data_IF_451830752621
#
_entry.id   IF_451830752621
#
_cell.length_a   1.000
_cell.length_b   1.000
_cell.length_c   1.000
_cell.angle_alpha   90.00
_cell.angle_beta   90.00
_cell.angle_gamma   90.00
#
_symmetry.space_group_name_H-M   'P 1'
#
loop_
_entity.id
_entity.type
_entity.pdbx_description
1 polymer ?
#
# COMPACT_ATOMS: atom_id res chain seq x y z
N UNK A 1 -6.41 -5.98 5.42
CA UNK A 1 -5.06 -6.17 5.19
C UNK A 1 -3.99 -6.42 6.15
N UNK A 2 -2.99 -7.37 6.38
CA UNK A 2 -2.20 -7.34 7.70
C UNK A 2 -0.93 -6.26 7.14
N UNK A 3 -0.01 -5.93 7.91
CA UNK A 3 0.43 -4.58 7.92
C UNK A 3 2.19 -5.28 8.40
N UNK A 4 3.01 -5.51 7.54
CA UNK A 4 4.66 -6.14 7.80
C UNK A 4 5.26 -4.88 7.64
N UNK A 5 4.93 -3.62 7.48
CA UNK A 5 5.79 -2.22 7.38
C UNK A 5 4.44 -1.37 7.32
N UNK A 6 4.84 -0.83 9.16
CA UNK A 6 3.85 0.40 9.96
C UNK A 6 4.84 1.56 9.15
N UNK A 7 3.78 2.41 9.33
CA UNK A 7 4.27 3.79 8.98
C UNK A 7 5.62 4.46 9.31
N UNK A 8 6.24 4.99 8.91
CA UNK A 8 7.60 5.16 9.56
C UNK A 8 8.81 4.02 10.08
N UNK A 9 8.40 2.87 9.71
CA UNK A 9 9.94 2.03 9.59
C UNK A 9 10.46 1.82 8.85
N UNK A 10 11.73 1.51 8.80
CA UNK A 10 12.88 1.49 8.26
C UNK A 10 12.85 -0.42 6.98
N UNK A 11 13.39 0.05 6.12
CA UNK A 11 13.27 -1.05 5.06
C UNK A 11 14.61 -1.75 5.74
N UNK A 12 14.48 -3.12 5.97
CA UNK A 12 15.37 -4.03 6.54
C UNK A 12 16.42 -4.17 5.80
N UNK A 13 16.62 -3.85 4.39
CA UNK A 13 17.76 -3.91 3.80
C UNK A 13 18.11 -3.14 3.48
N UNK A 14 17.46 -1.88 2.90
CA UNK A 14 17.76 -0.94 1.85
C UNK A 14 17.12 0.38 2.43
N UNK A 15 17.39 0.57 4.06
CA UNK A 15 16.96 1.81 5.38
C UNK A 15 16.21 2.97 4.43
N UNK A 16 15.90 2.98 3.71
CA UNK A 16 14.85 3.90 3.57
C UNK A 16 13.57 3.58 4.25
N UNK A 17 12.85 4.76 4.85
CA UNK A 17 11.45 5.16 5.65
C UNK A 17 10.25 4.58 4.87
N UNK A 18 9.07 4.13 5.27
CA UNK A 18 8.10 4.14 4.80
C UNK A 18 7.07 5.12 5.02
N UNK A 19 6.48 5.43 4.37
CA UNK A 19 5.48 6.92 4.30
C UNK A 19 4.02 6.11 4.24
N UNK A 20 4.02 5.15 3.78
CA UNK A 20 2.75 4.46 4.34
C UNK A 20 2.74 3.42 5.05
N UNK A 21 1.48 2.97 5.99
CA UNK A 21 1.45 1.35 5.98
C UNK A 21 1.46 0.45 4.94
N UNK A 22 2.36 -0.67 5.16
CA UNK A 22 2.40 -1.26 4.00
C UNK A 22 2.21 -2.79 4.09
N UNK A 23 1.67 -3.95 3.60
CA UNK A 23 1.47 -5.37 4.01
C UNK A 23 0.71 -5.94 2.83
N UNK A 24 0.07 -7.24 2.91
CA UNK A 24 -0.80 -7.65 2.51
C UNK A 24 -2.07 -7.93 2.66
N UNK A 25 -3.00 -8.47 1.24
CA UNK A 25 -4.25 -8.69 1.66
C UNK A 25 -4.12 -10.08 2.05
N UNK A 26 -4.63 -11.24 3.21
CA UNK A 26 -4.64 -12.12 3.46
C UNK A 26 -6.18 -13.03 2.47
N UNK A 27 -5.33 -14.30 2.40
CA UNK A 27 -6.61 -14.64 1.95
C UNK A 27 -6.79 -14.42 0.08
N UNK A 28 -5.81 -13.56 -0.83
CA UNK A 28 -5.42 -13.46 -1.66
C UNK A 28 -4.44 -14.17 -2.94
N UNK A 29 -4.53 -14.13 -3.94
CA UNK A 29 -3.65 -14.62 -4.69
C UNK A 29 -3.21 -14.03 -6.22
N UNK A 30 -1.97 -13.68 -6.31
CA UNK A 30 -1.37 -13.23 -7.19
C UNK A 30 -1.00 -14.22 -8.27
N UNK A 31 -0.41 -13.43 -9.56
CA UNK A 31 -0.01 -14.28 -10.28
C UNK A 31 1.50 -15.50 -10.20
N UNK A 32 2.07 -15.38 -9.18
CA UNK A 32 3.01 -15.75 -8.53
C UNK A 32 2.75 -16.79 -7.37
N UNK A 33 1.32 -16.49 -7.27
CA UNK A 33 1.00 -17.30 -6.21
C UNK A 33 0.86 -16.62 -4.67
N UNK A 34 1.61 -16.13 -4.25
CA UNK A 34 1.75 -14.81 -3.17
C UNK A 34 0.22 -13.89 -2.70
N UNK A 35 0.13 -13.54 -1.61
CA UNK A 35 -1.02 -12.33 -1.72
C UNK A 35 -0.93 -11.34 -2.02
N UNK A 36 -1.31 -10.68 -2.53
CA UNK A 36 -1.10 -9.45 -2.85
C UNK A 36 -1.23 -8.33 -2.09
N UNK A 37 0.29 -7.60 -2.72
CA UNK A 37 0.61 -6.32 -1.73
C UNK A 37 -0.26 -5.72 -1.57
N UNK A 38 -0.35 -4.31 -0.53
CA UNK A 38 -0.91 -3.19 -0.63
C UNK A 38 -0.37 -2.28 0.22
N UNK A 39 -0.92 -0.76 -0.07
CA UNK A 39 -0.30 0.30 0.64
C UNK A 39 -1.66 0.76 1.04
N UNK A 40 -1.88 1.21 2.90
CA UNK A 40 -3.24 1.88 3.11
C UNK A 40 -2.70 3.08 3.36
N UNK A 41 -3.53 3.80 2.74
CA UNK A 41 -3.41 5.00 2.94
C UNK A 41 -4.64 6.00 3.94
N UNK A 42 -4.43 7.66 4.45
CA UNK A 42 -5.41 7.82 4.64
C UNK A 42 -5.28 7.71 6.64
N UNK A 43 -4.20 7.88 6.63
CA UNK A 43 -3.83 7.61 8.60
C UNK A 43 -2.64 7.38 8.81
N UNK A 44 -2.61 8.68 9.54
CA UNK A 44 -1.08 9.29 9.45
C UNK A 44 -0.48 8.33 10.75
N UNK A 45 -0.28 7.33 11.04
CA UNK A 45 -0.33 6.61 12.37
C UNK A 45 0.19 4.72 11.91
N UNK A 46 1.31 4.23 12.36
CA UNK A 46 1.80 3.22 12.21
C UNK A 46 0.28 2.37 12.47
N UNK A 47 0.33 1.21 11.85
CA UNK A 47 -0.83 0.27 12.22
C UNK A 47 -0.03 -0.84 11.85
N UNK A 48 -0.47 -2.23 12.72
CA UNK A 48 -0.67 -4.05 12.65
C UNK A 48 -1.61 -4.26 11.73
N UNK A 49 -2.87 -4.02 11.71
CA UNK A 49 -4.08 -4.90 10.79
C UNK A 49 -4.85 -3.15 10.22
N UNK A 50 -5.47 -3.39 9.23
CA UNK A 50 -6.62 -2.47 8.60
C UNK A 50 -7.14 -3.43 7.82
N UNK A 51 -8.51 -2.47 8.00
CA UNK A 51 -9.89 -2.84 6.96
C UNK A 51 -10.40 -2.05 5.96
N UNK A 52 -10.30 -1.89 5.28
CA UNK A 52 -10.84 -0.95 3.98
C UNK A 52 -10.95 -0.91 2.74
N UNK A 53 -11.33 -0.13 1.90
CA UNK A 53 -11.62 -0.29 0.72
C UNK A 53 -10.62 -0.23 -0.15
N UNK A 54 -10.39 -0.83 -1.41
CA UNK A 54 -9.63 -0.46 -2.63
C UNK A 54 -10.10 -0.38 -3.41
N UNK A 55 -9.03 0.46 -3.95
CA UNK A 55 -9.72 2.06 -4.72
C UNK A 55 -9.12 2.19 -6.12
N UNK A 56 -7.73 1.58 -5.99
CA UNK A 56 -7.17 1.77 -7.06
C UNK A 56 -5.70 0.60 -7.18
N UNK A 57 -5.35 0.36 -8.26
CA UNK A 57 -3.86 -0.69 -8.56
C UNK A 57 -2.78 0.31 -9.16
N UNK A 58 -1.71 0.36 -8.50
CA UNK A 58 -0.47 0.32 -8.73
C UNK A 58 0.15 -0.56 -9.83
N UNK A 59 -0.01 -0.06 -10.97
CA UNK A 59 0.74 -1.20 -12.47
C UNK A 59 2.23 -0.83 -12.73
N UNK A 60 2.80 -1.74 -12.43
CA UNK A 60 4.66 -1.96 -12.33
C UNK A 60 4.92 -2.10 -14.30
N UNK A 61 5.19 -1.09 -14.83
CA UNK A 61 5.04 -1.42 -15.69
C UNK A 61 6.57 -2.24 -16.53
N UNK A 62 7.71 -2.62 -15.30
CA UNK A 62 9.02 -3.47 -15.55
C UNK A 62 8.86 -5.28 -14.78
N UNK A 63 7.81 -5.35 -14.38
CA UNK A 63 7.65 -6.11 -13.76
C UNK A 63 5.99 -6.64 -13.47
N UNK A 64 5.61 -7.77 -13.36
CA UNK A 64 4.11 -8.18 -12.73
C UNK A 64 3.83 -8.30 -11.57
N UNK A 65 4.51 -7.34 -10.62
CA UNK A 65 4.71 -7.11 -9.06
C UNK A 65 3.38 -5.69 -9.06
N UNK A 66 1.91 -5.66 -9.35
CA UNK A 66 0.88 -5.02 -8.66
C UNK A 66 0.45 -4.89 -7.73
N UNK A 67 0.52 -3.27 -6.91
CA UNK A 67 0.18 -3.10 -6.03
C UNK A 67 -1.50 -2.70 -5.84
N UNK A 68 -2.10 -2.54 -4.30
CA UNK A 68 -3.06 -2.32 -3.90
C UNK A 68 -3.20 -0.78 -3.24
N UNK A 69 -4.06 -0.17 -3.71
CA UNK A 69 -4.21 1.03 -2.50
C UNK A 69 -5.64 0.84 -1.99
N UNK A 70 -4.92 0.55 -1.05
CA UNK A 70 -6.45 0.43 0.08
C UNK A 70 -6.76 1.87 1.01
N UNK A 71 -7.98 1.83 1.58
CA UNK A 71 -7.83 3.35 2.29
C UNK A 71 -9.54 2.98 3.19
N UNK A 72 -9.00 3.65 4.56
CA UNK A 72 -10.58 3.30 5.04
C UNK A 72 -12.20 3.65 4.78
N UNK A 73 -12.87 3.24 5.08
CA UNK A 73 -13.91 3.04 4.18
C UNK A 73 -14.80 4.59 4.48
N UNK A 74 -15.00 5.29 3.65
CA UNK A 74 -15.81 6.44 3.59
C UNK A 74 -14.75 8.05 3.72
N UNK A 75 -13.51 7.20 2.85
CA UNK A 75 -12.41 7.79 2.90
C UNK A 75 -13.10 9.12 1.31
N UNK A 76 -13.00 10.10 1.79
CA UNK A 76 -13.33 11.35 0.11
C UNK A 76 -12.01 11.39 -0.24
N UNK A 77 -11.71 10.74 -1.35
CA UNK A 77 -10.44 11.46 -2.39
C UNK A 77 -10.89 12.21 -3.26
N UNK A 78 -9.81 13.41 -2.97
CA UNK A 78 -10.01 14.48 -4.04
C UNK A 78 -8.71 14.58 -5.36
N UNK A 79 -8.86 14.26 -6.50
CA UNK A 79 -8.31 14.13 -7.16
C UNK A 79 -6.96 16.11 -7.30
N UNK A 80 -6.04 15.63 -6.24
CA UNK A 80 -4.62 17.13 -6.48
C UNK A 80 -3.95 16.30 -6.84
N UNK A 81 -3.54 16.38 -8.31
CA UNK A 81 -2.95 16.15 -9.32
C UNK A 81 -1.54 17.54 -8.40
N UNK A 82 -1.09 16.84 -7.57
CA UNK A 82 0.41 16.95 -7.74
C UNK A 82 1.63 16.72 -8.62
N UNK A 83 2.18 17.59 -9.73
CA UNK A 83 3.14 16.96 -10.30
C UNK A 83 4.51 17.67 -9.43
N UNK A 84 4.92 16.32 -10.01
CA UNK A 84 6.52 16.24 -9.03
C UNK A 84 7.16 16.44 -10.82
N UNK A 85 8.13 17.25 -10.72
CA UNK A 85 9.06 17.62 -11.97
C UNK A 85 10.05 16.04 -12.27
N UNK A 86 10.28 15.64 -13.35
CA UNK A 86 11.25 14.54 -13.61
C UNK A 86 12.57 15.03 -13.53
#
# INVERSE_FOLDING_TARGET
MIIGRPLGSKHPKHGFEYKANYGYIPNTKSPDGEELDAYYLGISRPLMNARGVCIAIIHRTNDDDDKLVVVPEGTELTDNRTYAPQ
#
